data_IF_680222246736
#
_entry.id   IF_680222246736
#
_cell.length_a   1.000
_cell.length_b   1.000
_cell.length_c   1.000
_cell.angle_alpha   90.00
_cell.angle_beta   90.00
_cell.angle_gamma   90.00
#
_symmetry.space_group_name_H-M   'P 1'
#
loop_
_entity.id
_entity.type
_entity.pdbx_description
1 polymer ?
#
# COMPACT_ATOMS: atom_id res chain seq x y z
N UNK A 1 13.60 1.39 7.52
CA UNK A 1 12.89 -0.05 6.83
C UNK A 1 11.17 -0.17 6.86
N UNK A 2 10.68 -0.50 5.59
CA UNK A 2 9.28 -0.07 5.26
C UNK A 2 9.34 -1.68 5.18
N UNK A 3 7.51 -2.26 5.92
CA UNK A 3 7.69 -3.65 5.39
C UNK A 3 5.66 -3.53 4.90
N UNK A 4 5.28 -3.98 4.05
CA UNK A 4 3.90 -4.18 3.31
C UNK A 4 3.74 -5.67 3.30
N UNK A 5 2.79 -5.92 4.04
CA UNK A 5 1.74 -7.21 3.88
C UNK A 5 0.79 -6.85 3.39
N UNK A 6 0.25 -7.67 2.18
CA UNK A 6 -1.13 -7.54 1.59
C UNK A 6 -2.01 -8.82 1.85
N UNK A 7 -2.74 -9.13 2.55
CA UNK A 7 -3.42 -10.69 2.65
C UNK A 7 -4.72 -10.29 1.69
N UNK A 8 -4.89 -11.19 0.56
CA UNK A 8 -5.73 -10.68 -0.81
C UNK A 8 -7.24 -11.89 -0.42
N UNK A 9 -8.27 -11.11 -0.78
CA UNK A 9 -9.67 -12.25 -0.16
C UNK A 9 -10.17 -12.20 -2.23
N UNK A 10 -11.43 -12.30 -2.37
CA UNK A 10 -11.88 -12.56 -3.42
C UNK A 10 -11.83 -11.07 -4.04
N UNK A 11 -12.99 -10.83 -3.31
CA UNK A 11 -13.26 -8.83 -3.44
C UNK A 11 -12.43 -8.06 -2.74
N UNK A 12 -11.52 -8.21 -1.71
CA UNK A 12 -11.47 -6.88 -0.90
C UNK A 12 -9.97 -7.53 -0.78
N UNK A 13 -8.73 -6.69 -0.25
CA UNK A 13 -7.64 -7.17 0.45
C UNK A 13 -6.93 -5.99 1.34
N UNK A 14 -6.57 -6.61 2.84
CA UNK A 14 -6.15 -6.07 3.63
C UNK A 14 -4.52 -5.36 3.01
N UNK A 15 -4.30 -4.39 3.73
CA UNK A 15 -3.14 -4.08 3.59
C UNK A 15 -2.20 -3.63 5.23
N UNK A 16 -0.86 -3.86 5.38
CA UNK A 16 -0.76 -4.06 6.47
C UNK A 16 0.92 -3.06 6.63
N UNK A 17 1.10 -1.83 6.76
CA UNK A 17 2.72 -0.81 6.75
C UNK A 17 3.42 -1.05 7.53
N UNK A 18 3.98 -1.80 8.17
CA UNK A 18 5.09 -1.59 9.55
C UNK A 18 6.45 -0.75 9.25
N UNK A 19 6.48 0.13 10.11
CA UNK A 19 7.66 0.68 9.65
C UNK A 19 8.45 1.10 11.06
N UNK A 20 9.61 0.08 10.92
CA UNK A 20 10.78 -0.39 11.71
C UNK A 20 10.16 -0.81 13.53
N UNK A 21 10.49 -0.78 14.14
CA UNK A 21 9.97 -1.04 15.39
C UNK A 21 8.46 -0.82 15.89
N UNK A 22 7.75 0.41 15.29
CA UNK A 22 6.61 1.20 15.42
C UNK A 22 5.45 0.43 15.20
N UNK A 23 4.52 0.28 15.77
CA UNK A 23 2.76 -0.13 15.21
C UNK A 23 2.79 0.49 14.04
N UNK A 24 2.49 -0.94 13.19
CA UNK A 24 1.66 0.23 11.42
C UNK A 24 0.58 0.48 11.41
N UNK A 25 0.26 0.62 10.44
CA UNK A 25 -1.31 1.03 9.49
C UNK A 25 -1.81 -0.07 9.30
N UNK A 26 -3.21 0.27 9.27
CA UNK A 26 -3.71 -0.88 8.08
C UNK A 26 -4.97 -0.13 7.43
N UNK A 27 -4.95 -0.82 5.99
CA UNK A 27 -6.14 -0.50 5.16
C UNK A 27 -6.68 -1.61 4.87
N UNK A 28 -7.94 -1.15 4.46
CA UNK A 28 -8.80 -2.23 3.53
C UNK A 28 -9.30 -1.55 2.34
N UNK A 29 -8.87 -2.72 0.89
CA UNK A 29 -9.13 -2.12 0.04
C UNK A 29 -10.03 -3.12 -1.05
N UNK A 30 -10.57 -2.39 -2.05
CA UNK A 30 -11.44 -3.05 -2.72
C UNK A 30 -10.06 -4.09 -4.03
N UNK A 31 -10.20 -5.18 -4.40
CA UNK A 31 -9.38 -6.30 -5.64
C UNK A 31 -9.55 -5.66 -6.69
N UNK A 32 -9.76 -4.61 -7.19
CA UNK A 32 -9.56 -4.13 -8.68
C UNK A 32 -8.44 -3.30 -8.72
N UNK A 33 -8.56 -2.76 -10.17
CA UNK A 33 -7.57 -1.91 -10.03
C UNK A 33 -6.90 -0.17 -9.05
N UNK A 34 -8.55 0.17 -9.32
CA UNK A 34 -9.01 1.59 -8.31
C UNK A 34 -8.83 1.09 -6.73
N UNK A 35 -8.92 0.05 -6.48
CA UNK A 35 -8.36 -0.26 -5.23
C UNK A 35 -6.94 -0.11 -5.04
N UNK A 36 -5.96 -0.61 -6.39
CA UNK A 36 -4.69 -0.37 -5.94
C UNK A 36 -3.91 0.75 -6.18
N UNK A 37 -4.82 1.85 -6.87
CA UNK A 37 -5.11 3.45 -7.00
C UNK A 37 -4.74 3.68 -5.46
N UNK A 38 -5.70 3.59 -4.73
CA UNK A 38 -6.57 3.64 -3.63
C UNK A 38 -5.53 3.45 -2.32
N UNK A 39 -4.65 2.65 -3.06
CA UNK A 39 -3.24 1.78 -1.52
C UNK A 39 -2.24 2.66 -2.07
N UNK A 40 -1.98 3.44 -3.74
CA UNK A 40 -0.71 4.00 -3.88
C UNK A 40 -0.73 5.67 -3.26
N UNK A 41 -2.16 6.35 -3.00
CA UNK A 41 -2.28 7.47 -2.19
C UNK A 41 -2.73 7.36 -1.10
N UNK A 42 -2.70 5.80 -0.51
CA UNK A 42 -2.47 5.59 0.83
C UNK A 42 -1.23 5.28 1.78
N UNK A 43 -0.21 5.21 0.49
CA UNK A 43 0.93 5.22 0.72
C UNK A 43 1.91 6.34 0.56
N UNK A 44 1.29 7.21 -0.07
CA UNK A 44 2.23 8.23 -0.41
C UNK A 44 2.73 9.16 1.05
N UNK A 45 1.63 9.46 1.87
CA UNK A 45 1.98 10.59 2.98
C UNK A 45 3.82 9.81 3.51
N UNK A 46 3.55 8.12 3.79
CA UNK A 46 4.91 7.62 4.50
C UNK A 46 5.87 7.61 3.09
N UNK A 47 6.13 8.31 2.25
CA UNK A 47 6.70 8.21 1.46
C UNK A 47 7.58 7.02 0.80
N UNK A 48 6.77 5.65 0.65
CA UNK A 48 7.12 4.47 0.74
C UNK A 48 7.32 4.38 -0.59
N UNK A 49 6.72 4.79 -1.67
CA UNK A 49 6.61 5.15 -3.22
C UNK A 49 8.00 5.58 -3.47
N UNK A 50 8.63 4.92 -4.28
CA UNK A 50 9.23 5.93 -5.38
C UNK A 50 8.69 5.93 -6.70
N UNK A 51 8.42 6.62 -7.27
CA UNK A 51 7.43 7.24 -8.86
C UNK A 51 8.78 7.04 -9.39
N UNK A 52 8.89 5.92 -10.01
CA UNK A 52 10.13 5.93 -11.25
C UNK A 52 9.60 6.72 -12.11
N UNK A 53 10.52 7.88 -12.91
CA UNK A 53 9.93 8.86 -13.83
C UNK A 53 9.73 8.14 -14.80
N UNK A 54 9.09 7.42 -16.10
CA UNK A 54 9.40 6.62 -16.96
C UNK A 54 9.52 7.68 -17.97
N UNK A 55 10.76 8.22 -18.69
CA UNK A 55 10.95 8.76 -19.74
C UNK A 55 10.83 7.58 -20.63
N UNK A 56 9.68 8.58 -21.28
CA UNK A 56 9.19 7.99 -22.95
C UNK A 56 10.12 9.32 -23.90
#
# INVERSE_FOLDING_TARGET
MFYLGIDISKSSFNAHLIKGEKRGKNGKFANTPEGFAELDEWLEPERVTKRVKSFV
#
